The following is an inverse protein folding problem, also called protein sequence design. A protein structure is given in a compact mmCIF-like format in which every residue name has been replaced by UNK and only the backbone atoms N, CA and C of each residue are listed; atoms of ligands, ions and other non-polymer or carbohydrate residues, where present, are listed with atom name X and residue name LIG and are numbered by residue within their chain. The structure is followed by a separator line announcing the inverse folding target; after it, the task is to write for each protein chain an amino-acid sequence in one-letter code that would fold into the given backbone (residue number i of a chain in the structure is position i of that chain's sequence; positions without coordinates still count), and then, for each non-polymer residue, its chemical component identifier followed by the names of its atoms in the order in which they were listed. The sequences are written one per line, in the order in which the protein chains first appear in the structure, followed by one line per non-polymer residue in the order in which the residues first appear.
data_IF_054385662082
#
_entry.id   IF_054385662082
#
_cell.length_a   1.000
_cell.length_b   1.000
_cell.length_c   1.000
_cell.angle_alpha   90.00
_cell.angle_beta   90.00
_cell.angle_gamma   90.00
#
_symmetry.space_group_name_H-M   'P 1'
#
loop_
_entity.id
_entity.type
_entity.pdbx_description
1 polymer ?
#
# COMPACT_ATOMS: atom_id res chain seq x y z
N UNK A 1 -6.22 2.83 14.52
CA UNK A 1 -6.33 3.30 15.81
C UNK A 1 -7.19 4.01 15.65
N UNK A 2 -7.47 4.46 16.95
CA UNK A 2 -9.18 5.43 17.17
C UNK A 2 -8.58 5.91 18.14
N UNK A 3 -7.10 5.93 19.30
CA UNK A 3 -7.00 7.07 19.82
C UNK A 3 -5.47 7.06 19.26
N UNK A 4 -4.95 7.80 19.89
CA UNK A 4 -3.85 8.14 19.75
C UNK A 4 -3.43 9.35 18.15
N UNK A 5 -2.21 10.05 18.37
CA UNK A 5 -1.59 10.73 17.03
C UNK A 5 -2.26 10.28 15.71
N UNK A 6 -2.94 9.09 15.13
CA UNK A 6 -3.41 8.35 14.38
C UNK A 6 -4.96 8.57 14.54
N UNK A 7 -5.96 8.74 15.27
CA UNK A 7 -6.65 8.39 15.17
C UNK A 7 -7.82 8.85 14.27
N UNK A 8 -7.73 10.28 13.53
CA UNK A 8 -8.46 10.39 12.32
C UNK A 8 -8.32 9.61 11.58
N UNK A 9 -7.28 8.82 11.21
CA UNK A 9 -7.13 7.87 10.10
C UNK A 9 -7.94 6.92 10.60
N UNK A 10 -7.87 6.09 11.63
CA UNK A 10 -8.95 5.08 12.10
C UNK A 10 -10.35 5.64 12.13
N UNK A 11 -10.72 6.58 12.78
CA UNK A 11 -11.85 7.10 12.68
C UNK A 11 -12.49 7.38 10.80
N UNK A 12 -11.87 7.88 10.06
CA UNK A 12 -12.10 8.25 8.83
C UNK A 12 -12.73 6.61 7.97
N UNK A 13 -11.95 5.78 8.77
CA UNK A 13 -11.78 4.07 7.90
C UNK A 13 -13.38 3.43 8.51
N UNK A 14 -13.20 3.81 10.06
CA UNK A 14 -14.76 3.01 10.37
C UNK A 14 -15.76 3.81 9.67
N UNK A 15 -15.73 5.48 9.31
CA UNK A 15 -17.01 5.87 8.75
C UNK A 15 -17.16 5.31 7.41
N UNK A 16 -16.21 5.57 6.83
CA UNK A 16 -16.31 4.61 5.39
C UNK A 16 -16.75 3.17 5.43
N UNK A 17 -16.48 2.45 6.30
CA UNK A 17 -17.01 0.90 6.54
C UNK A 17 -18.85 1.39 7.02
N UNK A 18 -18.89 1.93 7.55
CA UNK A 18 -20.66 1.72 8.10
C UNK A 18 -21.08 2.59 6.88
N UNK A 19 -20.66 3.66 6.35
CA UNK A 19 -21.45 4.50 4.93
C UNK A 19 -21.84 3.02 4.03
N UNK A 20 -20.58 2.21 3.93
CA UNK A 20 -20.44 0.72 2.78
C UNK A 20 -21.36 -0.55 3.14
N UNK A 21 -21.63 -0.35 4.43
CA UNK A 21 -22.51 -1.37 5.55
C UNK A 21 -23.69 -0.94 5.23
N UNK A 22 -24.27 0.75 5.40
CA UNK A 22 -25.39 1.17 5.19
C UNK A 22 -25.86 1.18 4.03
N UNK A 23 -24.92 1.15 2.91
CA UNK A 23 -25.26 1.03 1.87
C UNK A 23 -25.81 -0.53 0.95
N UNK A 24 -25.24 -0.96 1.61
CA UNK A 24 -25.50 -2.37 1.58
C UNK A 24 -26.61 -2.88 2.23
N UNK A 25 -27.20 -2.10 2.83
CA UNK A 25 -28.46 -2.64 4.19
C UNK A 25 -28.80 -3.99 3.98
N UNK A 26 -27.92 -4.46 4.81
CA UNK A 26 -27.85 -6.14 4.83
C UNK A 26 -27.72 -6.28 6.61
N UNK A 27 -29.22 -6.59 7.51
CA UNK A 27 -29.48 -5.74 8.70
C UNK A 27 -28.15 -7.05 9.22
N UNK A 28 -27.94 -8.39 8.76
CA UNK A 28 -27.11 -9.34 9.36
C UNK A 28 -25.95 -8.79 9.37
N UNK A 29 -25.31 -7.96 9.41
CA UNK A 29 -23.88 -7.40 9.01
C UNK A 29 -23.31 -6.46 10.16
N UNK A 30 -23.31 -6.68 11.48
CA UNK A 30 -22.63 -6.15 12.57
C UNK A 30 -21.00 -5.89 12.44
N UNK A 31 -20.88 -4.21 13.03
CA UNK A 31 -19.38 -4.15 13.14
C UNK A 31 -19.14 -3.96 14.36
N UNK A 32 -17.63 -4.12 14.71
CA UNK A 32 -16.98 -4.68 15.98
C UNK A 32 -16.00 -3.67 16.03
N UNK A 33 -16.02 -2.25 16.27
CA UNK A 33 -14.79 -1.89 16.27
C UNK A 33 -14.20 -2.08 17.45
N UNK A 34 -12.60 -1.79 17.26
CA UNK A 34 -11.43 -2.43 18.23
C UNK A 34 -10.22 -1.49 18.03
N UNK A 35 -9.90 -0.31 18.94
CA UNK A 35 -8.78 0.38 19.06
C UNK A 35 -7.72 -0.01 18.96
N UNK A 36 -6.43 -0.12 18.47
CA UNK A 36 -5.04 -0.54 18.18
C UNK A 36 -4.07 0.10 18.71
N UNK A 37 -4.34 1.61 18.98
CA UNK A 37 -3.39 2.62 19.69
C UNK A 37 -2.37 2.57 18.68
N UNK A 38 -2.37 2.21 17.68
CA UNK A 38 -1.35 1.90 16.31
C UNK A 38 0.15 1.16 17.26
N UNK A 39 -0.40 -0.13 18.53
CA UNK A 39 0.18 -0.66 18.70
C UNK A 39 -0.10 -2.02 18.44
N UNK A 40 1.50 -3.02 17.99
CA UNK A 40 1.17 -4.54 17.70
C UNK A 40 1.09 -4.85 18.80
N UNK A 41 1.10 -5.05 20.05
CA UNK A 41 0.63 -5.86 21.00
C UNK A 41 -1.26 -5.77 21.25
N UNK A 42 -1.74 -4.74 21.64
CA UNK A 42 -2.83 -4.32 21.26
C UNK A 42 -3.58 -4.94 20.27
N UNK A 43 -2.93 -4.86 19.23
CA UNK A 43 -4.07 -5.27 18.08
C UNK A 43 -3.72 -6.84 18.03
N UNK A 44 -2.68 -7.72 18.27
CA UNK A 44 -2.94 -8.97 18.66
C UNK A 44 -4.24 -9.20 19.74
N UNK A 45 -3.68 -8.44 20.70
CA UNK A 45 -4.76 -8.38 21.80
C UNK A 45 -6.44 -8.47 21.38
N UNK A 46 -6.69 -7.58 20.63
CA UNK A 46 -7.81 -6.89 19.96
C UNK A 46 -8.15 -8.25 19.13
N UNK A 47 -7.24 -8.77 18.47
CA UNK A 47 -7.84 -9.51 17.71
C UNK A 47 -8.28 -11.03 18.22
N UNK A 48 -7.55 -11.03 19.31
CA UNK A 48 -7.86 -12.75 20.14
C UNK A 48 -9.26 -12.60 20.44
N UNK A 49 -9.69 -11.41 21.28
CA UNK A 49 -10.76 -11.03 21.84
C UNK A 49 -11.76 -11.24 21.00
N UNK A 50 -11.51 -10.80 19.56
CA UNK A 50 -12.55 -11.15 18.26
C UNK A 50 -12.62 -12.23 18.17
N UNK A 51 -11.79 -12.75 17.99
CA UNK A 51 -11.67 -14.61 17.74
C UNK A 51 -12.22 -15.03 18.67
N UNK A 52 -12.32 -14.90 19.77
CA UNK A 52 -13.04 -15.88 20.75
C UNK A 52 -14.49 -15.77 21.01
N UNK A 53 -14.92 -14.29 20.14
CA UNK A 53 -16.53 -14.19 19.93
C UNK A 53 -16.81 -14.92 18.25
N UNK A 54 -16.14 -15.82 18.29
CA UNK A 54 -16.19 -16.50 16.54
C UNK A 54 -16.23 -15.44 15.32
N UNK A 55 -14.96 -13.96 15.31
CA UNK A 55 -15.16 -13.17 14.14
C UNK A 55 -13.64 -13.84 13.55
N UNK A 56 -14.08 -13.86 11.87
CA UNK A 56 -12.46 -14.47 11.38
C UNK A 56 -12.68 -14.07 10.53
N UNK A 57 -13.05 -12.78 10.12
CA UNK A 57 -12.67 -11.25 9.13
C UNK A 57 -12.45 -10.60 9.89
N UNK A 58 -10.94 -9.68 9.48
CA UNK A 58 -11.33 -8.23 10.46
C UNK A 58 -10.52 -7.54 9.13
N UNK A 59 -11.35 -6.21 9.57
CA UNK A 59 -10.70 -5.15 8.18
C UNK A 59 -9.52 -4.30 8.97
N UNK A 60 -8.01 -4.55 8.80
CA UNK A 60 -6.84 -3.70 9.47
C UNK A 60 -5.85 -4.74 9.70
N UNK A 61 -5.17 -4.52 10.28
CA UNK A 61 -4.43 -3.05 10.89
C UNK A 61 -4.27 -2.32 9.48
N UNK A 62 -4.51 -0.81 9.88
CA UNK A 62 -3.39 0.00 8.92
C UNK A 62 -2.00 0.07 8.59
N UNK A 63 -1.32 0.07 10.10
CA UNK A 63 0.21 0.20 9.45
C UNK A 63 1.11 -1.22 9.64
N UNK A 64 1.95 -1.55 8.61
CA UNK A 64 2.58 -2.83 8.47
C UNK A 64 3.30 -2.90 9.79
N UNK A 65 3.27 -2.39 10.32
CA UNK A 65 4.04 -2.71 12.18
C UNK A 65 3.45 -3.37 12.87
N UNK A 66 1.88 -3.15 13.12
CA UNK A 66 1.14 -3.78 13.50
C UNK A 66 0.43 -5.55 13.12
N UNK A 67 1.30 -5.48 12.16
CA UNK A 67 0.88 -7.20 11.45
C UNK A 67 1.95 -8.31 12.08
N UNK A 68 3.29 -7.67 13.06
CA UNK A 68 4.13 -9.04 13.15
C UNK A 68 3.56 -9.65 14.23
N UNK A 69 2.77 -9.74 14.91
CA UNK A 69 2.03 -11.02 15.58
C UNK A 69 0.87 -11.47 15.28
N UNK A 70 0.15 -11.13 14.02
CA UNK A 70 -1.24 -11.68 13.52
C UNK A 70 -1.07 -13.19 13.29
N UNK A 71 0.02 -13.82 12.56
CA UNK A 71 -0.16 -15.33 12.23
C UNK A 71 -0.27 -15.83 13.13
N UNK A 72 -0.07 -15.55 14.44
CA UNK A 72 -0.36 -16.47 15.57
C UNK A 72 -1.60 -16.83 15.73
N UNK A 73 -3.13 -15.75 14.81
CA UNK A 73 -4.22 -15.80 14.41
C UNK A 73 -4.52 -17.20 12.92
N UNK A 74 -3.94 -18.07 12.94
CA UNK A 74 -4.37 -18.62 11.31
C UNK A 74 -5.59 -18.75 10.89
N UNK A 75 -6.55 -19.04 11.67
CA UNK A 75 -7.90 -19.21 11.42
C UNK A 75 -8.44 -17.69 10.55
N UNK A 76 -7.71 -16.25 11.02
CA UNK A 76 -8.21 -15.51 11.23
C UNK A 76 -8.02 -14.70 9.96
N UNK A 77 -8.55 -13.76 9.10
CA UNK A 77 -8.69 -13.58 7.33
C UNK A 77 -8.45 -11.75 7.83
N UNK A 78 -7.31 -10.94 7.62
CA UNK A 78 -6.90 -9.97 7.78
C UNK A 78 -6.98 -9.19 6.70
N UNK A 79 -7.79 -8.05 6.51
CA UNK A 79 -7.78 -7.49 5.70
C UNK A 79 -7.38 -5.68 5.74
N UNK A 80 -6.09 -5.93 5.75
CA UNK A 80 -4.92 -5.12 6.54
C UNK A 80 -5.04 -3.39 5.61
N UNK A 81 -4.94 -2.53 5.82
CA UNK A 81 -4.75 -1.32 4.91
C UNK A 81 -3.68 -0.81 4.61
N UNK A 82 -2.59 -1.55 4.96
CA UNK A 82 -1.05 -1.16 4.54
C UNK A 82 -1.41 -1.86 2.79
N UNK A 83 -0.22 -0.41 2.86
CA UNK A 83 0.65 -0.35 1.16
C UNK A 83 1.62 -1.73 1.11
N UNK A 84 2.32 -1.66 2.22
CA UNK A 84 3.75 -2.59 2.12
C UNK A 84 3.12 -4.76 1.69
N UNK A 85 3.23 -4.91 1.07
CA UNK A 85 3.34 -6.54 0.81
C UNK A 85 4.35 -7.35 1.18
N UNK A 86 5.45 -7.05 1.52
CA UNK A 86 7.00 -7.77 1.71
C UNK A 86 6.73 -8.25 3.19
N UNK A 87 6.69 -9.89 2.92
CA UNK A 87 7.04 -10.57 4.56
C UNK A 87 5.71 -10.45 5.35
N UNK A 88 4.60 -10.30 5.03
CA UNK A 88 3.54 -10.60 5.34
C UNK A 88 3.06 -11.73 5.56
N UNK A 89 2.49 -12.43 6.56
CA UNK A 89 1.83 -13.93 7.09
C UNK A 89 0.81 -13.82 5.95
N UNK A 90 0.41 -15.28 5.96
CA UNK A 90 -0.47 -15.91 5.18
C UNK A 90 -1.58 -15.56 4.99
N UNK A 91 -2.35 -15.69 6.44
CA UNK A 91 -3.78 -14.93 6.55
C UNK A 91 -3.76 -13.16 6.47
N UNK A 92 -2.69 -12.60 5.65
CA UNK A 92 -3.31 -11.24 5.92
C UNK A 92 -2.62 -10.77 4.22
N UNK A 93 -4.18 -10.05 3.53
CA UNK A 93 -4.54 -9.65 2.51
C UNK A 93 -4.55 -8.37 2.43
N UNK A 94 -2.92 -7.65 1.49
CA UNK A 94 -2.74 -5.94 1.76
C UNK A 94 -3.98 -5.87 0.66
N UNK A 95 -4.69 -4.51 1.03
CA UNK A 95 -5.46 -3.87 0.41
C UNK A 95 -4.95 -2.63 -0.29
N UNK A 96 -4.03 -2.47 0.79
CA UNK A 96 -3.73 -0.51 0.15
C UNK A 96 -3.32 -0.67 -1.32
N UNK A 97 -2.91 0.42 -1.35
CA UNK A 97 -2.81 0.92 -3.07
C UNK A 97 -1.14 0.70 -3.28
N UNK A 98 -0.28 -0.74 -3.55
CA UNK A 98 1.44 -0.72 -3.30
C UNK A 98 1.31 -0.38 -4.63
N UNK A 99 3.25 -0.58 -4.40
CA UNK A 99 3.73 -0.57 -6.18
C UNK A 99 3.46 -1.24 -6.75
N UNK A 100 3.21 -2.54 -6.57
CA UNK A 100 2.91 -3.18 -7.46
C UNK A 100 1.77 -3.26 -8.11
N UNK A 101 0.48 -3.00 -7.74
CA UNK A 101 -0.93 -2.39 -8.13
C UNK A 101 -0.76 -1.49 -8.92
N UNK A 102 -0.03 -0.06 -8.52
CA UNK A 102 0.12 1.18 -9.39
C UNK A 102 0.88 0.60 -10.59
N UNK A 103 1.89 -0.20 -10.69
CA UNK A 103 2.88 -0.45 -11.85
C UNK A 103 1.94 -1.37 -12.84
N UNK A 104 1.26 -2.15 -12.21
CA UNK A 104 0.42 -2.69 -12.90
C UNK A 104 -0.97 -1.81 -13.95
N UNK A 105 -1.40 -0.88 -13.23
CA UNK A 105 -2.21 0.33 -13.54
C UNK A 105 -1.97 0.95 -14.77
N UNK A 106 -0.24 1.20 -14.77
CA UNK A 106 0.62 1.85 -15.53
C UNK A 106 0.90 0.89 -16.75
N UNK A 107 1.50 -0.25 -16.40
CA UNK A 107 1.26 -1.26 -17.77
C UNK A 107 0.33 -1.21 -18.36
N UNK A 108 -0.97 -1.01 -17.76
CA UNK A 108 -2.32 -1.18 -18.24
C UNK A 108 -2.84 0.12 -19.59
N UNK A 109 -2.34 1.25 -18.78
CA UNK A 109 -2.42 2.45 -19.62
C UNK A 109 -1.50 2.60 -20.89
N UNK A 110 -0.37 2.10 -20.16
CA UNK A 110 0.66 2.16 -21.75
C UNK A 110 0.29 1.08 -22.93
N UNK A 111 -0.50 -0.11 -22.51
CA UNK A 111 -0.62 -1.18 -23.58
C UNK A 111 -2.06 0.05 -24.16
N UNK A 112 -2.81 0.23 -23.62
CA UNK A 112 -3.97 1.29 -24.13
C UNK A 112 -3.71 2.48 -25.26
N UNK A 113 -2.72 2.70 -24.52
CA UNK A 113 -2.27 4.27 -25.52
C UNK A 113 -0.60 3.53 -26.40
N UNK A 114 -0.36 2.88 -26.44
CA UNK A 114 0.44 2.10 -27.45
C UNK A 114 1.71 3.18 -27.55
N UNK A 115 2.15 2.70 -25.35
CA UNK A 115 3.65 3.46 -24.96
C UNK A 115 4.46 2.38 -24.81
N UNK A 116 5.51 2.67 -25.76
CA UNK A 116 6.72 1.92 -25.45
C UNK A 116 7.90 2.46 -25.17
N UNK A 117 8.13 3.86 -24.91
CA UNK A 117 9.10 4.02 -24.63
C UNK A 117 8.87 4.76 -22.77
N UNK A 118 9.29 3.82 -22.13
CA UNK A 118 8.68 4.86 -20.53
C UNK A 118 9.93 4.83 -19.15
N UNK A 119 10.27 5.66 -18.77
CA UNK A 119 11.44 5.86 -17.67
C UNK A 119 10.70 6.30 -16.41
N UNK A 120 11.22 5.07 -15.65
CA UNK A 120 10.72 5.45 -13.93
C UNK A 120 11.56 6.05 -13.39
N UNK A 121 11.65 7.02 -12.50
CA UNK A 121 12.09 7.81 -11.36
C UNK A 121 11.30 7.22 -9.68
N UNK A 122 12.91 6.23 -9.16
CA UNK A 122 12.62 5.91 -8.10
C UNK A 122 13.24 6.76 -6.55
N UNK A 123 12.79 7.24 -5.65
CA UNK A 123 13.32 7.94 -4.90
C UNK A 123 14.44 7.06 -4.12
N UNK A 124 15.53 7.23 -3.67
CA UNK A 124 16.74 6.44 -2.96
C UNK A 124 16.29 5.55 -1.68
N UNK A 125 15.63 6.57 -0.93
CA UNK A 125 14.99 5.95 0.16
C UNK A 125 14.51 4.73 0.30
N UNK A 126 13.75 4.22 1.47
CA UNK A 126 13.17 3.02 2.34
C UNK A 126 12.54 2.19 1.44
N UNK A 127 11.99 2.82 0.09
CA UNK A 127 11.09 2.34 -0.83
C UNK A 127 11.85 1.43 -2.00
N UNK A 128 12.72 1.79 -2.11
CA UNK A 128 14.13 1.24 -3.44
C UNK A 128 13.46 -0.18 -3.84
N UNK A 129 13.75 -0.85 -2.58
CA UNK A 129 14.04 -2.73 -2.37
C UNK A 129 12.00 -2.75 -3.24
N UNK A 130 11.33 -2.40 -2.64
CA UNK A 130 9.53 -2.40 -2.73
C UNK A 130 9.66 -2.38 -4.08
N UNK A 131 9.62 -1.43 -4.85
CA UNK A 131 9.51 -0.57 -6.23
C UNK A 131 9.51 -1.19 -7.09
N UNK A 132 11.46 -2.06 -6.56
CA UNK A 132 12.60 -2.78 -7.61
C UNK A 132 11.86 -4.08 -7.90
N UNK A 133 11.11 -4.67 -6.37
CA UNK A 133 10.48 -6.24 -6.32
C UNK A 133 9.20 -5.99 -7.11
N UNK A 134 8.66 -5.11 -7.37
CA UNK A 134 6.82 -4.61 -7.82
C UNK A 134 7.70 -4.11 -9.47
N UNK A 135 8.51 -3.69 -9.81
CA UNK A 135 8.76 -3.80 -11.16
C UNK A 135 9.32 -5.16 -11.74
N UNK A 136 9.97 -6.08 -11.36
CA UNK A 136 10.44 -7.09 -11.73
C UNK A 136 8.55 -7.89 -11.62
N UNK A 137 8.10 -8.12 -10.59
CA UNK A 137 6.67 -8.81 -10.82
C UNK A 137 5.77 -8.24 -12.00
N UNK A 138 5.96 -7.20 -12.23
CA UNK A 138 4.87 -6.14 -12.75
C UNK A 138 4.93 -6.49 -14.09
N UNK A 139 6.32 -7.13 -14.98
CA UNK A 139 6.50 -7.14 -16.00
C UNK A 139 6.57 -6.05 -17.13
N UNK A 140 6.47 -4.60 -16.33
CA UNK A 140 6.20 -3.72 -17.20
C UNK A 140 7.28 -2.96 -17.69
N UNK A 141 7.17 -2.76 -19.46
CA UNK A 141 8.72 -2.40 -19.99
C UNK A 141 8.78 -0.75 -19.39
N UNK A 142 10.17 -0.89 -19.29
CA UNK A 142 10.68 0.10 -18.85
C UNK A 142 12.27 0.05 -19.94
N UNK A 143 12.53 1.40 -20.02
CA UNK A 143 13.55 1.90 -21.29
C UNK A 143 14.88 2.02 -20.16
N UNK A 144 14.46 2.80 -19.00
CA UNK A 144 15.21 3.20 -18.45
C UNK A 144 15.37 3.94 -16.62
N UNK A 145 15.77 3.70 -15.93
CA UNK A 145 15.72 3.78 -14.45
C UNK A 145 16.16 4.90 -13.84
N UNK A 146 16.07 6.14 -13.04
CA UNK A 146 16.96 6.98 -12.54
C UNK A 146 16.11 6.55 -10.76
N UNK A 147 17.53 6.89 -10.21
CA UNK A 147 16.68 7.46 -9.29
C UNK A 147 17.40 8.68 -8.25
N UNK A 148 16.64 9.12 -7.79
CA UNK A 148 16.31 10.62 -7.23
C UNK A 148 16.37 10.70 -5.49
N UNK A 149 17.05 12.43 -5.52
CA UNK A 149 17.19 12.35 -4.21
C UNK A 149 15.67 13.31 -3.79
N UNK A 150 15.26 12.79 -2.28
CA UNK A 150 13.86 13.61 -2.19
C UNK A 150 13.99 15.06 -1.56
N UNK A 151 15.43 15.57 -1.42
CA UNK A 151 15.65 16.82 -0.96
C UNK A 151 14.94 17.46 -2.85
N UNK A 152 14.52 18.60 -2.46
CA UNK A 152 13.57 19.45 -3.28
C UNK A 152 14.85 19.92 -4.13
N UNK A 153 15.97 20.61 -3.45
CA UNK A 153 16.84 21.41 -4.39
C UNK A 153 17.94 20.10 -5.28
N UNK A 154 18.06 19.07 -4.64
CA UNK A 154 18.76 18.20 -5.71
C UNK A 154 17.93 17.46 -6.94
N UNK A 155 16.16 17.31 -5.99
CA UNK A 155 15.86 16.69 -7.20
C UNK A 155 15.22 17.45 -8.68
N UNK A 156 15.31 18.77 -8.14
CA UNK A 156 15.02 20.04 -9.54
C UNK A 156 16.54 20.08 -10.62
N UNK A 157 17.60 19.81 -10.14
CA UNK A 157 19.09 19.83 -10.76
C UNK A 157 18.85 18.55 -11.61
N UNK A 158 18.70 17.32 -10.96
CA UNK A 158 18.22 15.83 -11.44
C UNK A 158 17.11 15.78 -12.98
N UNK A 159 15.88 16.02 -12.18
CA UNK A 159 15.43 16.84 -13.57
C UNK A 159 15.94 17.31 -14.74
N UNK A 160 16.52 18.17 -14.28
CA UNK A 160 16.98 19.03 -15.26
C UNK A 160 18.00 18.38 -16.39
N UNK A 161 18.56 17.51 -15.53
CA UNK A 161 19.46 16.84 -16.45
C UNK A 161 18.86 15.62 -17.04
N UNK A 162 18.10 14.79 -16.50
CA UNK A 162 17.57 14.01 -17.08
C UNK A 162 16.66 14.83 -18.52
N UNK A 163 16.24 15.61 -18.42
CA UNK A 163 15.41 16.04 -19.37
C UNK A 163 16.42 16.23 -20.79
N UNK A 164 17.38 17.33 -19.75
CA UNK A 164 18.46 17.82 -21.27
C UNK A 164 18.92 16.60 -21.27
N UNK A 165 19.16 14.94 -21.08
CA UNK A 165 19.53 14.12 -21.48
C UNK A 165 18.90 13.56 -23.05
N UNK A 166 17.76 13.60 -22.38
CA UNK A 166 16.72 13.38 -22.93
C UNK A 166 16.05 14.10 -24.84
N UNK A 167 16.68 15.57 -24.60
CA UNK A 167 16.34 16.35 -25.45
C UNK A 167 17.34 16.55 -26.47
N UNK A 168 18.09 16.14 -25.73
CA UNK A 168 19.63 16.15 -26.57
C UNK A 168 19.66 14.66 -27.66
N UNK A 169 18.88 13.16 -27.27
CA UNK A 169 18.60 12.02 -27.82
C UNK A 169 17.46 12.88 -29.22
N UNK A 170 16.62 13.35 -28.99
CA UNK A 170 15.21 13.49 -29.79
C UNK A 170 15.56 14.53 -30.72
N UNK A 171 16.76 15.28 -30.70
CA UNK A 171 17.31 15.53 -31.55
C UNK A 171 18.63 15.02 -32.91
N UNK A 172 19.05 13.75 -32.13
CA UNK A 172 19.86 12.49 -33.20
C UNK A 172 18.81 11.81 -33.73
N UNK A 173 17.87 11.74 -33.51
CA UNK A 173 17.13 10.81 -34.25
C UNK A 173 16.18 11.15 -35.00
#
# INVERSE_FOLDING_TARGET
PITGENSEIGKSIIKSVRLAVNKINNPSIEIFPKDTASNPEITLKNAKKLYENGIKIIIGPVFNKNLIYLDELKDVTFLSLTNKIINNPKNIISTGINANSQLKTIKKFQKLNEINKTILLIPKENYKEEIEKAIKQSKIKIKEVFYYDSDPTKLTKQIEEITKYYGRKQNLE
#
